data_IF_774416532651
#
_entry.id   IF_774416532651
#
_cell.length_a   1.000
_cell.length_b   1.000
_cell.length_c   1.000
_cell.angle_alpha   90.00
_cell.angle_beta   90.00
_cell.angle_gamma   90.00
#
_symmetry.space_group_name_H-M   'P 1'
#
loop_
_entity.id
_entity.type
_entity.pdbx_description
1 polymer ?
#
# COMPACT_ATOMS: atom_id res chain seq x y z
N UNK A 1 20.81 0.80 -23.30
CA UNK A 1 19.22 0.27 -23.28
C UNK A 1 18.20 1.35 -22.90
N UNK A 2 16.88 1.23 -24.05
CA UNK A 2 15.73 1.62 -23.56
C UNK A 2 14.62 0.92 -22.52
N UNK A 3 14.42 1.73 -21.62
CA UNK A 3 13.86 1.39 -20.44
C UNK A 3 12.57 1.59 -20.55
N UNK A 4 11.65 -0.06 -20.82
CA UNK A 4 10.22 0.33 -21.30
C UNK A 4 9.48 0.61 -20.25
N UNK A 5 9.04 1.71 -20.92
CA UNK A 5 8.08 2.83 -20.42
C UNK A 5 6.77 1.97 -19.34
N UNK A 6 6.78 2.76 -18.10
CA UNK A 6 5.78 2.31 -17.33
C UNK A 6 4.20 2.07 -17.52
N UNK A 7 3.81 1.77 -18.27
CA UNK A 7 2.10 1.94 -18.42
C UNK A 7 1.24 2.96 -17.28
N UNK A 8 1.11 3.53 -17.35
CA UNK A 8 0.19 4.91 -16.69
C UNK A 8 -1.07 4.41 -16.90
N UNK A 9 -1.76 3.66 -16.23
CA UNK A 9 -3.17 3.23 -15.89
C UNK A 9 -3.87 4.50 -15.42
N UNK A 10 -3.73 5.59 -16.26
CA UNK A 10 -4.91 6.96 -15.86
C UNK A 10 -6.64 6.37 -15.90
N UNK A 11 -6.95 5.42 -15.15
CA UNK A 11 -8.54 5.08 -14.92
C UNK A 11 -9.08 6.33 -13.97
N UNK A 12 -9.88 7.49 -14.75
CA UNK A 12 -10.45 8.29 -14.29
C UNK A 12 -11.34 7.83 -13.18
N UNK A 13 -10.97 7.28 -12.17
CA UNK A 13 -12.46 6.58 -11.11
C UNK A 13 -11.91 7.27 -9.73
N UNK A 14 -10.66 7.50 -9.20
CA UNK A 14 -9.87 7.16 -8.42
C UNK A 14 -9.24 8.82 -7.92
N UNK A 15 -9.22 9.49 -7.17
CA UNK A 15 -8.59 10.66 -6.27
C UNK A 15 -7.21 10.81 -6.49
N UNK A 16 -6.40 9.29 -6.79
CA UNK A 16 -4.63 8.88 -7.49
C UNK A 16 -4.49 8.70 -8.44
N UNK A 17 -3.27 9.04 -8.49
CA UNK A 17 -2.67 8.71 -9.94
C UNK A 17 -2.11 7.13 -9.68
N UNK A 18 -2.36 6.30 -10.37
CA UNK A 18 -1.89 4.88 -10.31
C UNK A 18 -0.90 4.59 -11.59
N UNK A 19 0.22 3.89 -11.07
CA UNK A 19 1.28 3.44 -11.91
C UNK A 19 1.61 2.08 -11.68
N UNK A 20 1.14 1.63 -13.31
CA UNK A 20 1.07 0.07 -13.30
C UNK A 20 2.48 -0.47 -13.73
N UNK A 21 3.33 -1.25 -13.62
CA UNK A 21 4.44 -1.99 -13.74
C UNK A 21 4.00 -2.81 -15.28
N UNK A 22 5.02 -2.82 -15.95
CA UNK A 22 4.80 -3.56 -17.69
C UNK A 22 5.27 -4.86 -17.46
N UNK A 23 5.62 -5.63 -16.22
CA UNK A 23 5.93 -6.88 -16.45
C UNK A 23 4.19 -7.27 -15.62
N UNK A 24 3.68 -6.56 -15.33
CA UNK A 24 2.33 -7.11 -15.04
C UNK A 24 1.26 -7.23 -16.77
N UNK A 25 0.60 -8.40 -16.49
CA UNK A 25 0.14 -9.01 -17.68
C UNK A 25 -1.52 -8.59 -17.26
N UNK A 26 -1.48 -8.90 -16.21
CA UNK A 26 -3.11 -8.89 -15.24
C UNK A 26 -3.21 -8.36 -13.86
N UNK A 27 -3.84 -7.72 -13.45
CA UNK A 27 -4.08 -7.25 -12.19
C UNK A 27 -4.68 -8.38 -11.17
N UNK A 28 -4.46 -8.94 -10.34
CA UNK A 28 -4.78 -10.22 -9.58
C UNK A 28 -6.21 -8.84 -8.61
N UNK A 29 -7.38 -9.70 -8.60
CA UNK A 29 -8.55 -9.39 -7.83
C UNK A 29 -8.11 -8.19 -6.78
N UNK A 30 -7.57 -8.87 -5.73
CA UNK A 30 -6.86 -8.39 -4.16
C UNK A 30 -6.32 -7.04 -4.54
N UNK A 31 -5.15 -7.50 -5.50
CA UNK A 31 -4.49 -6.05 -5.80
C UNK A 31 -4.97 -4.56 -6.10
N UNK A 32 -6.34 -4.88 -7.25
CA UNK A 32 -6.91 -4.03 -7.71
C UNK A 32 -7.83 -3.50 -6.44
N UNK A 33 -8.64 -4.52 -6.08
CA UNK A 33 -9.60 -3.73 -4.58
C UNK A 33 -8.74 -2.82 -3.56
N UNK A 34 -7.85 -3.76 -3.17
CA UNK A 34 -6.71 -2.75 -2.29
C UNK A 34 -6.32 -1.45 -2.58
N UNK A 35 -5.80 -1.48 -4.20
CA UNK A 35 -5.04 -0.07 -4.52
C UNK A 35 -6.38 0.88 -5.39
N UNK A 36 -7.81 0.37 -4.98
CA UNK A 36 -8.56 1.25 -5.34
C UNK A 36 -9.63 2.13 -4.07
N UNK A 37 -8.94 1.28 -2.53
CA UNK A 37 -9.79 1.73 -1.03
C UNK A 37 -8.39 2.46 -0.92
N UNK A 38 -7.14 2.22 -0.88
CA UNK A 38 -6.17 3.38 -0.60
C UNK A 38 -6.40 4.26 -1.56
N UNK A 39 -6.95 4.52 -2.68
CA UNK A 39 -7.09 5.91 -3.64
C UNK A 39 -8.60 6.72 -3.16
N UNK A 40 -9.06 6.01 -2.71
CA UNK A 40 -10.32 6.79 -1.81
C UNK A 40 -9.86 7.41 -0.43
N UNK A 41 -8.59 7.18 -0.03
CA UNK A 41 -8.37 8.09 1.30
C UNK A 41 -7.72 9.56 0.89
N UNK A 42 -8.41 10.46 1.22
CA UNK A 42 -8.00 11.78 0.70
C UNK A 42 -6.68 12.33 0.63
N UNK A 43 -5.62 12.21 1.63
CA UNK A 43 -4.45 11.87 1.23
C UNK A 43 -3.44 11.10 0.15
N UNK A 44 -3.82 10.19 0.17
CA UNK A 44 -3.09 9.52 -0.73
C UNK A 44 -3.09 9.67 -1.99
N UNK A 45 -2.13 10.27 -2.80
CA UNK A 45 -2.53 10.63 -4.41
C UNK A 45 -1.89 9.81 -5.45
N UNK A 46 -0.36 8.84 -5.12
CA UNK A 46 -0.30 8.16 -5.77
C UNK A 46 0.26 6.68 -5.27
N UNK A 47 0.08 5.88 -6.02
CA UNK A 47 -0.07 4.22 -5.76
C UNK A 47 0.85 3.62 -7.06
N UNK A 48 1.86 2.88 -6.43
CA UNK A 48 2.09 1.81 -7.87
C UNK A 48 2.22 0.81 -7.70
N UNK A 49 2.28 0.05 -8.81
CA UNK A 49 2.04 -1.35 -8.50
C UNK A 49 3.16 -2.16 -9.41
N UNK A 50 3.49 -2.91 -8.99
CA UNK A 50 4.53 -4.15 -9.42
C UNK A 50 4.14 -5.35 -9.00
N UNK A 51 4.94 -6.36 -9.54
CA UNK A 51 4.98 -7.51 -9.29
C UNK A 51 4.97 -7.99 -7.80
N UNK A 52 3.74 -8.15 -6.81
CA UNK A 52 3.93 -8.84 -5.45
C UNK A 52 4.03 -7.94 -4.92
N UNK A 53 3.95 -6.27 -5.25
CA UNK A 53 3.74 -5.14 -4.22
C UNK A 53 3.36 -3.84 -4.48
N UNK A 54 2.39 -3.35 -3.37
CA UNK A 54 2.28 -1.86 -3.92
C UNK A 54 2.92 -0.87 -2.95
N UNK A 55 2.73 0.17 -3.36
CA UNK A 55 3.19 1.53 -2.69
C UNK A 55 1.58 2.48 -3.07
N UNK A 56 1.95 3.17 -1.59
CA UNK A 56 0.77 4.37 -1.82
C UNK A 56 1.08 5.18 -0.82
N UNK A 57 1.20 6.24 -1.52
CA UNK A 57 1.41 7.85 -0.62
C UNK A 57 0.89 8.78 -1.22
N UNK A 58 0.91 9.98 -0.51
CA UNK A 58 0.42 11.24 -0.30
C UNK A 58 1.82 11.83 -1.27
N UNK A 59 2.66 11.38 -0.84
CA UNK A 59 4.30 12.21 -1.91
C UNK A 59 4.92 11.00 -2.71
N UNK A 60 5.87 11.57 -3.71
CA UNK A 60 6.71 10.78 -4.24
C UNK A 60 8.13 11.24 -4.29
N UNK A 61 9.22 10.42 -4.26
CA UNK A 61 10.90 10.63 -4.58
C UNK A 61 10.75 11.80 -5.67
N UNK A 62 11.60 12.85 -5.11
CA UNK A 62 12.20 13.41 -6.24
C UNK A 62 13.03 13.00 -7.30
N UNK A 63 13.08 13.39 -8.22
CA UNK A 63 14.03 12.88 -9.99
C UNK A 63 12.70 12.15 -10.65
N UNK A 64 13.75 11.54 -11.73
CA UNK A 64 13.07 11.06 -13.00
C UNK A 64 12.11 10.18 -12.76
N UNK A 65 12.52 9.14 -11.59
CA UNK A 65 11.46 7.87 -10.99
C UNK A 65 10.56 8.43 -9.82
N UNK A 66 9.56 8.63 -9.92
CA UNK A 66 8.86 9.15 -9.18
C UNK A 66 8.10 7.62 -8.21
N UNK A 67 8.62 7.59 -6.78
CA UNK A 67 8.45 6.50 -6.44
C UNK A 67 7.57 6.74 -4.63
N UNK A 68 6.36 6.11 -4.61
CA UNK A 68 5.56 6.88 -3.60
C UNK A 68 6.80 6.84 -2.10
N UNK A 69 6.41 7.51 -1.34
CA UNK A 69 6.95 7.65 -0.17
C UNK A 69 6.53 6.84 1.05
N UNK A 70 7.44 5.90 1.59
CA UNK A 70 6.30 5.19 2.80
C UNK A 70 7.29 4.78 3.92
N UNK A 71 8.66 5.60 3.87
CA UNK A 71 9.71 4.85 4.60
C UNK A 71 8.94 5.53 6.35
N UNK A 72 9.12 5.10 7.48
CA UNK A 72 9.14 5.55 8.11
C UNK A 72 9.72 6.93 9.10
N UNK A 73 9.22 7.33 10.01
CA UNK A 73 9.68 8.79 10.53
C UNK A 73 9.89 9.99 9.31
N UNK A 74 9.36 9.68 8.76
CA UNK A 74 9.09 10.40 7.23
C UNK A 74 7.91 12.12 7.47
N UNK A 75 8.73 13.36 7.94
CA UNK A 75 8.33 14.48 8.18
C UNK A 75 6.66 14.99 7.88
N UNK A 76 6.23 14.52 6.52
CA UNK A 76 5.46 14.90 6.00
C UNK A 76 4.58 14.10 5.15
N UNK A 77 4.62 13.04 5.13
CA UNK A 77 4.20 11.48 4.17
C UNK A 77 3.26 10.79 4.51
N UNK A 78 2.24 10.43 4.20
CA UNK A 78 1.55 9.70 4.96
C UNK A 78 1.25 8.17 3.26
N UNK A 79 1.80 7.21 3.79
CA UNK A 79 1.42 6.47 2.82
C UNK A 79 2.28 4.94 3.34
N UNK A 80 2.14 4.06 3.08
CA UNK A 80 2.16 2.80 2.93
C UNK A 80 2.83 1.72 1.72
N UNK A 81 3.92 0.77 1.99
CA UNK A 81 4.35 -0.14 1.36
C UNK A 81 3.72 -1.66 1.93
N UNK A 82 3.24 -2.38 0.86
CA UNK A 82 2.64 -3.48 0.98
C UNK A 82 3.56 -4.88 0.16
N UNK A 83 3.49 -6.14 0.88
CA UNK A 83 4.55 -7.46 -0.03
C UNK A 83 3.17 -8.01 -0.35
N UNK A 84 2.57 -8.34 -1.30
CA UNK A 84 1.78 -9.35 -1.48
C UNK A 84 1.90 -10.62 -2.20
N UNK A 85 1.63 -11.42 -0.86
CA UNK A 85 2.59 -13.17 -1.08
C UNK A 85 1.09 -13.65 -1.28
N UNK A 86 0.75 -14.23 -3.36
CA UNK A 86 -0.39 -15.23 -3.17
C UNK A 86 -0.09 -16.44 -3.17
N UNK A 87 0.85 -17.14 -2.53
CA UNK A 87 1.10 -18.17 -2.66
C UNK A 87 0.68 -18.79 -1.07
N UNK A 88 0.84 -17.95 0.00
CA UNK A 88 -0.40 -17.75 0.71
C UNK A 88 -1.44 -17.10 1.81
N UNK A 89 -1.63 -16.51 0.27
CA UNK A 89 -2.77 -15.45 0.38
C UNK A 89 -2.60 -14.48 1.00
N UNK A 90 -1.45 -13.73 1.82
CA UNK A 90 -0.86 -13.21 2.82
C UNK A 90 -0.74 -11.79 2.11
N UNK A 91 -0.92 -10.38 2.96
CA UNK A 91 -0.27 -9.40 2.43
C UNK A 91 0.38 -8.68 4.06
N UNK A 92 1.82 -8.49 3.36
CA UNK A 92 2.86 -7.97 4.64
C UNK A 92 2.80 -6.58 4.32
N UNK A 93 2.48 -5.72 5.42
CA UNK A 93 2.79 -3.99 5.63
C UNK A 93 4.01 -4.29 5.71
N UNK A 94 4.85 -3.80 5.01
CA UNK A 94 6.41 -4.05 4.34
C UNK A 94 6.82 -2.41 5.27
N UNK A 95 6.16 -1.16 4.98
CA UNK A 95 6.41 -0.11 5.57
C UNK A 95 5.02 0.61 5.40
N UNK A 96 4.73 1.62 6.17
CA UNK A 96 3.86 2.38 6.90
C UNK A 96 4.35 3.79 7.61
N UNK A 97 4.11 5.12 7.36
CA UNK A 97 4.18 6.34 7.63
C UNK A 97 2.79 7.14 7.81
N UNK A 98 2.96 8.05 8.64
CA UNK A 98 1.88 8.96 8.69
C UNK A 98 1.99 9.90 9.41
N UNK A 99 2.83 11.05 9.05
CA UNK A 99 2.51 12.18 9.45
C UNK A 99 1.37 13.26 10.12
N UNK A 100 0.20 12.92 9.77
CA UNK A 100 -1.05 12.90 10.21
C UNK A 100 -1.52 12.64 11.09
N UNK A 101 -2.13 12.39 12.25
CA UNK A 101 -2.63 11.51 12.84
C UNK A 101 -4.09 11.01 12.79
N UNK A 102 -4.27 10.18 12.95
CA UNK A 102 -5.17 8.79 12.49
C UNK A 102 -5.18 8.46 10.99
N UNK A 103 -3.76 8.84 9.84
CA UNK A 103 -4.10 7.66 8.78
C UNK A 103 -3.60 6.78 8.45
N UNK A 104 -2.47 6.25 9.80
CA UNK A 104 -2.24 5.45 9.77
C UNK A 104 -2.88 4.28 9.77
N UNK A 105 -3.95 4.02 10.61
CA UNK A 105 -5.57 3.76 11.07
C UNK A 105 -6.41 3.32 9.86
N UNK A 106 -6.51 4.82 9.22
CA UNK A 106 -7.20 4.43 7.81
C UNK A 106 -6.38 3.79 7.07
N UNK A 107 -5.72 3.66 6.79
CA UNK A 107 -4.53 3.16 5.39
C UNK A 107 -4.48 1.47 5.98
N UNK A 108 -4.63 1.03 7.53
CA UNK A 108 -4.84 -0.62 7.67
C UNK A 108 -6.23 -0.85 7.66
N UNK A 109 -7.09 0.34 7.72
CA UNK A 109 -8.42 -0.02 7.47
C UNK A 109 -8.68 -0.37 5.94
N UNK A 110 -8.25 0.72 5.17
CA UNK A 110 -8.39 0.17 3.63
C UNK A 110 -7.85 -1.09 3.20
N UNK A 111 -6.83 -1.58 3.60
CA UNK A 111 -6.40 -2.88 3.52
C UNK A 111 -7.65 -3.68 3.59
N UNK A 112 -7.67 -3.87 4.99
CA UNK A 112 -8.58 -5.12 5.55
C UNK A 112 -10.06 -4.80 5.36
N UNK A 113 -10.43 -3.73 4.74
CA UNK A 113 -11.80 -3.41 3.91
C UNK A 113 -12.03 -4.50 3.21
N UNK A 114 -11.31 -4.96 2.29
CA UNK A 114 -11.38 -5.89 1.00
C UNK A 114 -10.29 -6.52 1.13
N UNK A 115 -9.57 -7.19 2.16
CA UNK A 115 -9.51 -8.63 2.35
C UNK A 115 -10.43 -9.94 1.99
N UNK A 116 -10.28 -10.80 1.08
CA UNK A 116 -10.74 -11.99 1.12
C UNK A 116 -10.79 -12.86 2.57
N UNK A 117 -12.00 -13.45 3.19
CA UNK A 117 -11.61 -14.09 4.37
C UNK A 117 -10.19 -15.25 4.29
N UNK A 118 -9.90 -15.78 3.22
CA UNK A 118 -8.78 -16.89 3.24
C UNK A 118 -7.79 -15.54 3.09
N UNK A 119 -7.65 -14.65 3.30
CA UNK A 119 -6.21 -13.52 3.39
C UNK A 119 -5.88 -13.35 4.91
N UNK A 120 -4.73 -13.39 5.17
CA UNK A 120 -4.54 -12.34 6.66
C UNK A 120 -3.63 -11.18 6.16
N UNK A 121 -2.98 -10.56 7.04
CA UNK A 121 -2.42 -9.17 7.04
C UNK A 121 -1.22 -10.10 8.26
N UNK A 122 -0.11 -9.16 7.78
CA UNK A 122 1.33 -9.79 8.05
C UNK A 122 1.75 -8.24 8.69
N UNK A 123 2.43 -8.09 9.91
CA UNK A 123 3.22 -7.36 10.14
C UNK A 123 4.85 -8.07 10.64
N UNK A 124 6.10 -8.19 10.09
CA UNK A 124 7.18 -9.20 10.33
C UNK A 124 8.53 -7.99 11.31
N UNK A 125 7.94 -6.37 10.73
CA UNK A 125 8.82 -5.64 12.06
C UNK A 125 8.18 -4.81 12.84
N UNK A 126 7.64 -4.53 13.19
CA UNK A 126 6.96 -3.30 14.16
C UNK A 126 8.43 -2.05 14.43
N UNK A 127 8.28 -1.31 13.90
CA UNK A 127 9.04 -0.06 14.15
C UNK A 127 8.19 1.41 14.96
N UNK A 128 7.06 0.92 15.00
CA UNK A 128 5.78 2.25 14.85
C UNK A 128 5.26 2.46 16.86
N UNK A 129 6.33 1.81 17.42
CA UNK A 129 5.77 1.85 18.89
C UNK A 129 4.29 1.95 19.65
N UNK A 130 4.47 0.73 19.27
CA UNK A 130 2.74 -0.28 19.94
C UNK A 130 1.73 0.28 18.57
N UNK A 131 1.88 0.89 18.07
CA UNK A 131 0.66 0.81 16.62
C UNK A 131 0.26 -0.28 16.29
N UNK A 132 1.08 -1.25 15.95
CA UNK A 132 0.79 -2.79 15.32
C UNK A 132 -0.27 -2.97 16.56
N UNK A 133 0.30 -3.25 17.63
CA UNK A 133 -0.36 -4.24 18.96
C UNK A 133 -1.69 -3.71 18.99
N UNK A 134 -2.39 -2.06 18.88
CA UNK A 134 -3.51 -1.72 19.20
C UNK A 134 -4.44 -1.65 17.62
N UNK A 135 -4.04 -2.12 16.24
CA UNK A 135 -4.08 -2.55 15.03
C UNK A 135 -4.80 -4.09 15.66
N UNK A 136 -3.90 -4.78 15.80
CA UNK A 136 -4.52 -6.27 16.24
C UNK A 136 -5.82 -6.99 17.38
N UNK A 137 -5.84 -5.62 17.89
CA UNK A 137 -6.90 -5.51 19.29
C UNK A 137 -8.49 -5.39 18.20
N UNK A 138 -7.93 -5.19 16.97
CA UNK A 138 -9.30 -4.68 15.76
C UNK A 138 -9.42 -5.47 15.05
N UNK A 139 -8.32 -6.56 14.41
CA UNK A 139 -7.73 -7.19 13.11
C UNK A 139 -7.79 -8.41 13.97
N UNK A 140 -8.44 -9.62 13.52
CA UNK A 140 -8.22 -10.68 14.08
C UNK A 140 -7.28 -11.64 13.25
N UNK A 141 -7.10 -11.16 12.00
CA UNK A 141 -6.59 -11.91 10.89
C UNK A 141 -5.02 -11.18 10.24
N UNK A 142 -4.87 -10.03 11.49
CA UNK A 142 -3.70 -9.47 11.69
C UNK A 142 -2.55 -10.42 12.98
N UNK A 143 -1.43 -10.59 11.89
CA UNK A 143 -0.39 -11.82 12.78
C UNK A 143 1.06 -10.20 12.14
N UNK A 144 1.22 -10.34 13.28
CA UNK A 144 2.39 -9.53 14.10
C UNK A 144 3.84 -10.58 14.30
N UNK A 145 4.96 -10.87 13.42
CA UNK A 145 5.70 -11.98 13.60
C UNK A 145 7.20 -11.21 14.39
#
# INVERSE_FOLDING_TARGET
MKQKSVREFKKTITNADIFVSNKIKKIHPVVEIISKNLSEIELIKFIRIKPDFIQASSEVTEGRIKTPITKPDHPTAVGLSLIIDFAYNNVQFYEINSAVKGYGRKMVDAVFKSLPNNWSAVVVMDWSDGFWDKMQKSYKNLEIM
#
